data_IF_263238473287
#
_entry.id   IF_263238473287
#
_cell.length_a   1.000
_cell.length_b   1.000
_cell.length_c   1.000
_cell.angle_alpha   90.00
_cell.angle_beta   90.00
_cell.angle_gamma   90.00
#
_symmetry.space_group_name_H-M   'P 1'
#
loop_
_entity.id
_entity.type
_entity.pdbx_description
1 polymer ?
#
# COMPACT_ATOMS: atom_id res chain seq x y z
N UNK A 1 -17.98 22.40 0.79
CA UNK A 1 -18.61 21.38 0.41
C UNK A 1 -17.81 19.81 0.77
N UNK A 2 -18.64 19.00 1.00
CA UNK A 2 -17.37 17.50 1.29
C UNK A 2 -17.08 17.24 -0.42
N UNK A 3 -16.60 16.72 -0.81
CA UNK A 3 -15.76 16.31 -1.82
C UNK A 3 -17.06 15.18 -2.59
N UNK A 4 -18.25 14.54 -1.64
CA UNK A 4 -19.43 13.88 -1.77
C UNK A 4 -20.24 14.50 -2.84
N UNK A 5 -20.26 15.61 -2.76
CA UNK A 5 -21.25 16.76 -3.52
C UNK A 5 -20.90 17.46 -4.33
N UNK A 6 -19.50 17.39 -4.56
CA UNK A 6 -18.63 18.61 -5.97
C UNK A 6 -18.56 17.88 -7.06
N UNK A 7 -19.45 18.37 -8.23
CA UNK A 7 -19.74 17.97 -9.17
C UNK A 7 -18.38 18.49 -10.27
N UNK A 8 -17.84 19.53 -9.64
CA UNK A 8 -17.03 20.09 -10.33
C UNK A 8 -15.79 20.93 -9.08
N UNK A 9 -14.88 21.21 -9.99
CA UNK A 9 -13.89 21.50 -9.01
C UNK A 9 -14.18 22.73 -8.47
N UNK A 10 -14.36 23.25 -7.61
CA UNK A 10 -15.24 24.41 -7.02
C UNK A 10 -14.47 25.50 -6.01
N UNK A 11 -13.01 25.06 -6.41
CA UNK A 11 -12.04 25.83 -5.71
C UNK A 11 -10.89 25.71 -5.76
N UNK A 12 -9.76 26.41 -6.34
CA UNK A 12 -8.15 26.54 -6.35
C UNK A 12 -7.72 25.82 -5.23
N UNK A 13 -7.11 24.58 -5.68
CA UNK A 13 -6.50 23.56 -4.99
C UNK A 13 -7.09 22.97 -4.39
N UNK A 14 -8.11 22.74 -4.72
CA UNK A 14 -8.97 20.93 -4.34
C UNK A 14 -8.37 19.92 -4.43
N UNK A 15 -8.16 18.96 -3.73
CA UNK A 15 -7.73 17.39 -4.21
C UNK A 15 -6.20 17.97 -4.65
N UNK A 16 -5.44 18.97 -4.53
CA UNK A 16 -4.16 19.04 -5.39
C UNK A 16 -2.77 18.88 -3.98
N UNK A 17 -1.68 18.10 -4.68
CA UNK A 17 -0.16 18.37 -3.38
C UNK A 17 0.19 19.90 -3.97
N UNK A 18 0.32 20.72 -3.28
CA UNK A 18 1.04 21.88 -3.34
C UNK A 18 2.29 21.82 -2.84
N UNK A 19 2.99 22.22 -3.10
CA UNK A 19 4.48 23.35 -3.21
C UNK A 19 4.27 24.77 -2.82
N UNK A 20 4.86 24.95 -1.47
CA UNK A 20 5.34 26.11 -0.65
C UNK A 20 6.80 26.43 -0.73
N UNK A 21 7.03 27.72 -1.25
CA UNK A 21 8.62 28.32 -1.41
C UNK A 21 8.68 28.02 0.84
N UNK A 22 9.71 28.38 1.07
CA UNK A 22 10.29 28.42 1.99
C UNK A 22 10.25 29.79 2.85
N UNK A 23 9.75 30.83 1.95
CA UNK A 23 9.21 32.32 2.76
C UNK A 23 8.21 32.34 2.55
N UNK A 24 7.23 31.20 2.02
CA UNK A 24 5.42 31.35 1.72
C UNK A 24 5.46 32.42 0.50
N UNK A 25 6.21 32.58 0.15
CA UNK A 25 5.65 33.96 -0.96
C UNK A 25 5.01 33.06 -1.98
N UNK A 26 5.24 32.30 -2.64
CA UNK A 26 5.05 31.52 -3.95
C UNK A 26 4.63 29.88 -3.11
N UNK A 27 3.27 29.56 -4.66
CA UNK A 27 3.01 28.14 -4.03
C UNK A 27 2.63 27.55 -5.90
N UNK A 28 2.87 26.52 -5.98
CA UNK A 28 3.10 25.60 -7.17
C UNK A 28 1.97 24.32 -6.69
N UNK A 29 0.85 23.98 -7.35
CA UNK A 29 0.49 22.95 -8.10
C UNK A 29 1.32 21.81 -8.50
N UNK A 30 1.74 20.59 -7.71
CA UNK A 30 2.95 19.85 -8.24
C UNK A 30 1.67 18.47 -8.99
N UNK A 31 0.96 18.14 -8.22
CA UNK A 31 -0.16 17.07 -8.74
C UNK A 31 -1.21 17.45 -8.22
N UNK A 32 -2.86 16.89 -8.86
CA UNK A 32 -4.38 16.89 -9.13
C UNK A 32 -4.45 15.60 -9.13
N UNK A 33 -6.35 15.54 -8.81
CA UNK A 33 -7.09 14.05 -8.79
C UNK A 33 -7.31 13.62 -7.41
N UNK A 34 -6.76 13.92 -6.63
CA UNK A 34 -6.89 13.62 -5.05
C UNK A 34 -8.37 13.47 -4.47
N UNK A 35 -8.88 12.65 -4.29
CA UNK A 35 -10.39 12.61 -3.92
C UNK A 35 -10.51 13.12 -1.95
N UNK A 36 -9.69 12.38 -1.10
CA UNK A 36 -9.53 12.65 -0.06
C UNK A 36 -7.67 12.01 1.17
N UNK A 37 -6.82 12.69 0.06
CA UNK A 37 -5.93 12.74 -0.35
C UNK A 37 -5.39 12.71 1.57
N UNK A 38 -4.55 11.81 2.74
CA UNK A 38 -4.09 11.91 3.88
C UNK A 38 -2.62 11.77 4.07
N UNK A 39 -1.94 12.68 4.40
CA UNK A 39 -0.53 12.50 4.83
C UNK A 39 -0.13 12.48 3.63
N UNK A 40 1.51 13.11 3.78
CA UNK A 40 2.48 13.29 2.93
C UNK A 40 4.09 12.61 3.70
N UNK A 41 4.25 11.79 2.69
CA UNK A 41 5.92 11.08 3.20
C UNK A 41 6.71 11.92 1.99
N UNK A 42 7.85 12.03 2.47
CA UNK A 42 9.34 12.01 1.74
C UNK A 42 10.15 11.17 2.28
N UNK A 43 10.90 10.37 0.47
CA UNK A 43 11.70 10.03 0.93
C UNK A 43 13.01 9.93 0.49
N UNK A 44 13.95 9.54 0.73
CA UNK A 44 15.61 9.31 1.10
C UNK A 44 15.95 10.26 0.12
N UNK A 45 15.16 10.21 -1.66
CA UNK A 45 15.87 10.47 -2.63
C UNK A 45 14.66 11.69 -3.12
N UNK A 46 14.15 11.87 -2.42
CA UNK A 46 13.30 13.04 -2.72
C UNK A 46 11.84 12.69 -2.95
N UNK A 47 11.49 11.17 -3.12
CA UNK A 47 9.60 10.60 -3.48
C UNK A 47 8.69 11.08 -2.60
N UNK A 48 8.04 11.55 -2.99
CA UNK A 48 6.69 12.02 -2.55
C UNK A 48 5.85 11.14 -2.69
N UNK A 49 5.07 9.98 -1.60
CA UNK A 49 4.42 9.20 -1.02
C UNK A 49 2.99 10.06 -0.06
N UNK A 50 1.81 9.37 -0.73
CA UNK A 50 0.63 9.91 -0.23
C UNK A 50 -0.37 8.56 -0.24
N UNK A 51 -1.51 8.96 0.67
CA UNK A 51 -2.47 7.52 0.47
C UNK A 51 -3.85 9.03 -0.13
N UNK A 52 -4.16 8.09 -0.59
CA UNK A 52 -6.39 8.50 -0.97
C UNK A 52 -7.19 7.39 -0.49
N UNK A 53 -8.35 8.12 -0.39
CA UNK A 53 -9.52 7.15 0.14
C UNK A 53 -10.53 6.82 -1.24
N UNK A 54 -11.17 5.46 -0.64
CA UNK A 54 -12.29 5.11 -1.72
C UNK A 54 -12.87 6.38 -2.02
N UNK A 55 -13.74 6.49 -2.98
CA UNK A 55 -14.91 7.26 -3.19
C UNK A 55 -15.08 7.43 -4.58
N UNK A 56 -16.15 8.22 -4.88
CA UNK A 56 -15.97 8.91 -6.11
C UNK A 56 -14.91 9.06 -6.98
N UNK A 57 -15.02 8.30 -8.11
CA UNK A 57 -13.74 8.48 -8.91
C UNK A 57 -12.63 7.61 -8.52
N UNK A 58 -12.37 7.27 -7.48
CA UNK A 58 -11.35 6.55 -6.68
C UNK A 58 -12.18 5.00 -6.22
N UNK A 59 -11.66 3.99 -6.88
CA UNK A 59 -12.36 2.96 -6.85
C UNK A 59 -12.04 1.90 -5.51
N UNK A 60 -10.88 2.29 -5.31
CA UNK A 60 -10.40 1.73 -4.16
C UNK A 60 -9.40 2.68 -2.90
N UNK A 61 -9.23 2.24 -1.57
CA UNK A 61 -8.14 2.99 -1.28
C UNK A 61 -6.91 3.25 -2.11
N UNK A 62 -5.69 3.96 -1.83
CA UNK A 62 -4.68 3.65 -2.70
C UNK A 62 -3.57 4.33 -2.01
N UNK A 63 -1.94 3.58 -2.32
CA UNK A 63 -1.51 4.54 -1.64
C UNK A 63 -0.14 4.71 -3.15
N UNK A 64 0.07 6.22 -2.64
CA UNK A 64 1.07 6.61 -4.29
C UNK A 64 2.00 6.80 -4.03
N UNK A 65 3.26 6.85 -5.58
CA UNK A 65 4.32 7.58 -5.22
C UNK A 65 3.89 8.50 -5.89
N UNK A 66 4.43 9.80 -6.01
CA UNK A 66 3.57 11.20 -6.41
C UNK A 66 4.60 11.60 -7.58
N UNK A 67 3.97 12.01 -8.62
CA UNK A 67 4.94 12.73 -9.68
C UNK A 67 4.29 14.07 -10.36
N UNK A 68 5.59 14.92 -10.37
CA UNK A 68 4.58 16.36 -11.42
C UNK A 68 4.18 16.09 -12.02
N UNK A 69 3.05 16.99 -12.26
CA UNK A 69 1.82 17.02 -13.33
C UNK A 69 1.06 15.99 -13.18
N UNK A 70 1.47 14.69 -12.42
CA UNK A 70 0.54 13.54 -12.24
C UNK A 70 -0.82 14.09 -11.89
N UNK A 71 -1.96 13.05 -12.34
CA UNK A 71 -3.44 12.80 -12.13
C UNK A 71 -3.66 11.64 -11.58
N UNK A 72 -4.47 11.87 -10.40
CA UNK A 72 -4.55 10.82 -9.40
C UNK A 72 -5.97 9.94 -9.39
N UNK A 73 -6.64 10.75 -10.17
CA UNK A 73 -8.65 9.96 -10.69
C UNK A 73 -9.33 10.33 -10.14
N UNK A 74 -9.14 11.35 -9.12
CA UNK A 74 -10.64 12.28 -8.69
C UNK A 74 -10.91 13.29 -9.68
N UNK A 75 -11.71 12.75 -10.59
CA UNK A 75 -12.90 14.18 -11.87
C UNK A 75 -13.18 15.88 -11.16
N UNK A 76 -12.98 15.45 -10.18
CA UNK A 76 -13.98 16.69 -9.38
C UNK A 76 -13.10 17.08 -8.49
N UNK A 77 -11.40 17.19 -8.65
CA UNK A 77 -10.32 17.19 -8.30
C UNK A 77 -9.03 17.45 -9.76
N UNK A 78 -9.70 17.52 -10.80
CA UNK A 78 -8.97 17.95 -11.96
C UNK A 78 -9.17 19.93 -12.33
N UNK A 79 -7.99 20.25 -12.38
CA UNK A 79 -7.78 21.39 -12.36
C UNK A 79 -7.39 22.14 -13.62
N UNK A 80 -6.39 21.41 -14.64
CA UNK A 80 -6.06 22.50 -15.19
C UNK A 80 -6.37 21.55 -16.98
N UNK A 81 -5.61 21.90 -18.00
CA UNK A 81 -5.61 21.30 -19.34
C UNK A 81 -6.70 20.46 -19.74
N UNK A 82 -6.60 19.46 -20.57
CA UNK A 82 -7.26 18.98 -21.25
C UNK A 82 -8.25 17.82 -19.81
N UNK A 83 -9.46 17.40 -20.12
CA UNK A 83 -9.75 16.27 -19.21
C UNK A 83 -9.51 15.05 -19.46
N UNK A 84 -9.25 14.47 -18.45
CA UNK A 84 -8.40 13.27 -18.43
C UNK A 84 -8.90 12.37 -18.96
N UNK A 85 -8.92 11.31 -19.58
CA UNK A 85 -9.57 9.64 -19.76
C UNK A 85 -8.99 8.69 -19.03
N UNK A 86 -7.46 9.12 -18.19
CA UNK A 86 -6.75 7.39 -17.48
C UNK A 86 -6.34 8.79 -16.56
N UNK A 87 -5.65 8.14 -15.31
CA UNK A 87 -4.90 8.47 -14.54
C UNK A 87 -3.50 7.59 -14.18
N UNK A 88 -2.72 8.52 -13.30
CA UNK A 88 -1.29 7.85 -13.04
C UNK A 88 -2.11 6.29 -11.87
N UNK A 89 -1.23 5.43 -11.99
CA UNK A 89 -1.86 4.63 -11.41
C UNK A 89 -0.94 4.22 -9.88
N UNK A 90 -1.84 3.89 -9.06
CA UNK A 90 -1.29 3.91 -8.10
C UNK A 90 0.33 2.57 -7.74
N UNK A 91 1.23 2.70 -6.20
CA UNK A 91 1.67 1.98 -6.01
C UNK A 91 1.05 0.94 -5.58
N UNK A 92 -0.01 0.84 -4.84
CA UNK A 92 -0.78 -0.29 -4.46
C UNK A 92 -1.93 0.17 -3.97
N UNK A 93 -2.75 -0.44 -4.79
CA UNK A 93 -4.85 -0.45 -4.40
C UNK A 93 -3.96 -1.29 -2.75
N UNK A 94 -5.74 -0.45 -1.89
CA UNK A 94 -6.44 -1.32 -0.76
C UNK A 94 -8.02 -1.50 -0.71
N UNK A 95 -7.96 -2.67 -0.78
CA UNK A 95 -9.53 -2.68 -0.37
C UNK A 95 -9.89 -2.70 0.62
N UNK A 96 -11.09 -1.75 1.18
CA UNK A 96 -12.04 -1.16 2.18
C UNK A 96 -12.10 -2.17 3.37
N UNK A 97 -11.84 -3.44 3.06
CA UNK A 97 -11.89 -4.27 4.26
C UNK A 97 -10.94 -5.00 4.41
N UNK A 98 -10.09 -4.76 3.91
CA UNK A 98 -8.28 -4.59 4.41
C UNK A 98 -7.73 -3.48 5.32
N UNK A 99 -7.92 -2.45 4.69
CA UNK A 99 -7.98 -0.75 5.24
C UNK A 99 -8.53 -0.35 5.12
N UNK A 100 -9.55 1.19 5.78
CA UNK A 100 -10.13 2.11 5.77
C UNK A 100 -9.13 2.88 6.20
N UNK A 101 -9.28 4.12 5.04
CA UNK A 101 -8.65 5.80 5.70
C UNK A 101 -7.35 5.53 5.61
N UNK A 102 -6.35 4.97 5.00
CA UNK A 102 -4.99 4.82 5.27
C UNK A 102 -4.76 6.32 5.54
N UNK A 103 -3.69 7.00 6.24
CA UNK A 103 -3.10 8.17 6.90
C UNK A 103 -1.69 8.28 6.41
N UNK A 104 -0.69 8.68 7.05
CA UNK A 104 0.77 9.01 6.88
C UNK A 104 1.43 7.59 5.88
N UNK A 105 2.24 8.15 5.21
CA UNK A 105 3.13 7.47 4.73
C UNK A 105 4.84 7.94 4.95
N UNK A 106 5.56 7.20 5.23
CA UNK A 106 6.66 7.76 5.76
C UNK A 106 7.80 6.70 6.09
N UNK A 107 9.24 6.96 5.84
CA UNK A 107 9.98 5.86 5.55
C UNK A 107 10.59 5.87 6.68
N UNK A 108 11.28 4.38 7.12
CA UNK A 108 12.28 3.99 8.24
C UNK A 108 13.24 4.23 8.14
N UNK A 109 13.82 5.48 8.89
CA UNK A 109 14.99 5.78 8.91
C UNK A 109 16.46 5.62 10.25
N UNK A 110 15.71 4.34 10.77
CA UNK A 110 16.52 4.03 11.75
C UNK A 110 16.98 2.24 11.62
N UNK A 111 18.36 2.52 11.82
CA UNK A 111 19.34 1.50 11.94
C UNK A 111 18.65 0.51 13.16
N UNK A 112 17.99 1.20 14.30
CA UNK A 112 17.33 0.47 15.38
C UNK A 112 16.09 -0.77 14.80
N UNK A 113 15.45 -0.18 13.99
CA UNK A 113 14.61 -1.51 13.12
C UNK A 113 14.89 -2.67 12.24
N UNK A 114 16.29 -2.94 12.01
CA UNK A 114 17.10 -3.86 11.65
C UNK A 114 16.36 -4.17 10.06
N UNK A 115 15.59 -4.79 9.52
CA UNK A 115 15.25 -5.35 8.23
C UNK A 115 14.49 -3.85 7.44
N UNK A 116 13.89 -3.75 8.73
CA UNK A 116 12.74 -2.66 8.07
C UNK A 116 13.84 -0.79 7.99
N UNK A 117 14.60 -0.87 8.56
CA UNK A 117 15.27 0.07 7.99
C UNK A 117 15.35 0.70 6.51
N UNK A 118 15.03 2.01 6.01
CA UNK A 118 15.24 2.44 4.57
C UNK A 118 13.73 1.66 3.92
N UNK A 119 12.84 1.14 4.62
CA UNK A 119 11.37 0.73 4.34
C UNK A 119 10.17 1.93 4.12
N UNK A 120 9.59 1.63 3.22
CA UNK A 120 8.04 2.04 3.33
C UNK A 120 7.33 1.89 4.12
N UNK A 121 6.67 2.66 5.37
CA UNK A 121 5.71 2.19 6.38
C UNK A 121 4.75 3.23 6.01
N UNK A 122 3.24 2.39 6.10
CA UNK A 122 1.71 3.55 6.22
C UNK A 122 1.16 3.22 7.19
N UNK A 123 0.13 4.03 7.92
CA UNK A 123 -0.77 4.09 8.86
C UNK A 123 -1.72 3.84 8.61
N UNK A 124 -2.83 3.21 9.51
CA UNK A 124 -4.30 3.20 8.90
C UNK A 124 -4.90 4.18 10.13
N UNK A 125 -5.61 5.27 9.70
CA UNK A 125 -6.72 5.74 10.86
C UNK A 125 -7.74 5.29 11.12
N UNK A 126 -8.41 4.64 9.59
CA UNK A 126 -10.16 3.74 10.33
C UNK A 126 -9.72 2.58 10.96
N UNK A 127 -8.54 1.89 10.79
CA UNK A 127 -8.44 0.32 11.79
C UNK A 127 -7.15 0.30 12.68
N UNK A 128 -6.47 1.49 12.89
CA UNK A 128 -5.16 1.14 13.75
C UNK A 128 -3.77 0.17 13.64
N UNK A 129 -3.81 0.29 12.12
CA UNK A 129 -2.98 -0.77 11.57
C UNK A 129 -1.97 0.14 11.38
N UNK A 130 -0.73 -0.99 11.32
CA UNK A 130 0.66 -0.13 10.73
C UNK A 130 1.33 -1.17 9.25
N UNK A 131 1.45 -0.74 8.32
CA UNK A 131 1.79 -1.53 7.07
C UNK A 131 3.08 -1.27 6.84
N UNK A 132 3.56 -2.50 6.17
CA UNK A 132 4.82 -2.30 5.54
C UNK A 132 4.38 -2.03 4.10
N UNK A 133 5.02 -1.23 2.96
CA UNK A 133 4.74 -0.97 1.64
C UNK A 133 6.27 -1.73 1.00
N UNK A 134 5.58 -2.73 0.34
CA UNK A 134 6.65 -3.17 -0.43
C UNK A 134 6.76 -2.24 -1.60
N UNK A 135 7.47 -2.34 -2.35
CA UNK A 135 7.98 -1.77 -3.83
C UNK A 135 9.21 -2.29 -4.65
N UNK A 136 9.00 -1.79 -6.01
CA UNK A 136 9.76 -2.05 -7.09
C UNK A 136 9.38 -1.32 -8.25
N UNK A 137 10.45 -0.99 -8.93
CA UNK A 137 10.47 -0.24 -10.00
C UNK A 137 10.56 -1.40 -11.05
N UNK A 138 10.03 -1.58 -12.51
CA UNK A 138 9.59 -2.25 -13.21
C UNK A 138 9.77 -0.73 -14.74
N UNK A 139 11.01 -0.91 -14.98
CA UNK A 139 11.44 -0.15 -16.06
C UNK A 139 10.63 1.36 -15.73
N UNK A 140 10.60 2.00 -14.81
CA UNK A 140 10.34 3.07 -14.26
C UNK A 140 9.08 3.48 -13.49
N UNK A 141 8.43 2.25 -13.76
CA UNK A 141 6.66 2.15 -13.31
C UNK A 141 7.05 1.50 -11.98
N UNK A 142 6.50 2.23 -10.79
CA UNK A 142 6.60 1.44 -9.72
C UNK A 142 5.38 0.93 -9.62
N UNK A 143 5.00 0.02 -8.90
CA UNK A 143 4.23 -0.91 -8.12
C UNK A 143 4.71 -1.47 -6.99
N UNK A 144 3.80 -2.38 -6.04
CA UNK A 144 4.14 -2.91 -5.02
C UNK A 144 2.72 -3.06 -4.35
N UNK A 145 2.98 -3.59 -2.94
CA UNK A 145 2.12 -4.01 -2.18
C UNK A 145 2.29 -4.13 -0.26
N UNK A 146 1.43 -4.53 0.20
CA UNK A 146 1.37 -4.36 1.60
C UNK A 146 1.06 -5.38 2.28
N UNK A 147 2.01 -5.59 3.54
CA UNK A 147 1.96 -6.53 4.57
C UNK A 147 1.49 -5.87 5.75
N UNK A 148 1.03 -6.57 6.66
CA UNK A 148 0.26 -6.04 7.92
C UNK A 148 1.65 -6.49 9.35
N UNK A 149 1.79 -5.12 9.91
CA UNK A 149 2.83 -5.59 10.87
C UNK A 149 1.69 -6.13 12.20
N UNK A 150 2.40 -7.09 12.95
CA UNK A 150 1.86 -7.51 13.92
C UNK A 150 1.68 -6.21 15.40
N UNK A 151 1.23 -5.25 14.67
CA UNK A 151 0.80 -4.15 15.83
C UNK A 151 -0.26 -3.34 15.77
N UNK A 152 -1.09 -3.74 16.82
CA UNK A 152 -2.34 -2.85 16.99
C UNK A 152 -2.52 -2.09 17.49
N UNK A 153 -3.40 -0.49 17.31
CA UNK A 153 -3.48 0.42 17.97
C UNK A 153 -4.78 0.39 18.49
N UNK A 154 -5.19 1.09 19.91
CA UNK A 154 -5.90 1.36 20.55
C UNK A 154 -6.89 2.36 19.62
N UNK A 155 -6.05 3.08 18.93
CA UNK A 155 -6.84 4.07 18.28
C UNK A 155 -6.74 4.06 16.32
N UNK A 156 -6.98 4.49 15.75
CA UNK A 156 -6.35 5.22 14.25
C UNK A 156 -5.56 5.83 14.70
N UNK A 157 -4.35 5.77 13.32
CA UNK A 157 -3.25 6.62 13.63
C UNK A 157 -3.17 7.35 12.25
N UNK A 158 -2.74 8.46 12.75
CA UNK A 158 -3.17 9.38 11.68
C UNK A 158 -1.53 9.81 10.97
N UNK A 159 -0.31 9.97 11.97
CA UNK A 159 0.90 10.36 11.91
C UNK A 159 1.84 9.35 12.64
N UNK A 160 2.52 9.33 11.75
CA UNK A 160 4.21 8.73 12.42
C UNK A 160 5.42 9.08 12.05
N UNK A 161 6.32 9.10 12.56
CA UNK A 161 7.48 9.98 12.45
C UNK A 161 9.00 8.64 13.29
N UNK A 162 9.71 8.66 12.49
CA UNK A 162 11.03 8.30 13.90
C UNK A 162 11.55 9.22 14.31
N UNK A 163 11.92 9.26 15.67
CA UNK A 163 12.58 10.06 16.58
C UNK A 163 13.92 9.95 16.33
N UNK A 164 15.00 11.31 15.93
CA UNK A 164 16.20 11.06 15.43
C UNK A 164 17.08 10.60 16.05
N UNK A 165 17.14 10.96 17.79
CA UNK A 165 17.90 10.73 18.82
C UNK A 165 17.76 9.28 19.17
N UNK A 166 16.64 8.72 19.09
CA UNK A 166 16.42 7.09 20.27
C UNK A 166 15.74 6.31 18.85
N UNK A 167 16.03 5.96 17.84
CA UNK A 167 15.33 5.70 16.54
C UNK A 167 14.14 4.98 16.53
N UNK A 168 13.02 5.34 17.48
CA UNK A 168 11.61 5.02 17.73
C UNK A 168 10.75 5.43 16.87
N UNK A 169 9.87 5.31 16.66
CA UNK A 169 8.68 5.10 15.90
C UNK A 169 7.81 5.68 16.75
N UNK A 170 7.39 6.84 16.68
CA UNK A 170 6.30 7.62 17.19
C UNK A 170 5.13 8.18 16.48
N UNK A 171 3.83 7.76 17.11
CA UNK A 171 2.49 7.71 15.99
C UNK A 171 1.67 8.38 17.24
N UNK A 172 0.42 9.13 16.55
CA UNK A 172 -0.48 9.68 17.41
C UNK A 172 -1.38 9.93 16.59
N UNK A 173 -2.87 9.84 17.42
CA UNK A 173 -4.22 9.29 16.51
C UNK A 173 -5.09 9.69 17.15
N UNK A 174 -6.54 9.96 16.63
CA UNK A 174 -7.82 9.31 17.46
C UNK A 174 -8.61 8.52 16.36
N UNK A 175 -9.51 8.11 17.43
CA UNK A 175 -10.68 7.59 17.04
C UNK A 175 -10.92 6.92 15.68
N UNK A 176 -10.78 5.78 15.50
CA UNK A 176 -10.84 5.20 14.36
C UNK A 176 -13.06 4.92 14.23
N UNK A 177 -12.73 5.91 12.63
CA UNK A 177 -14.13 6.14 12.24
C UNK A 177 -14.75 4.50 11.39
N UNK A 178 -15.99 4.17 12.17
CA UNK A 178 -16.52 2.82 11.54
C UNK A 178 -15.61 1.70 12.12
N UNK A 179 -14.84 1.47 12.82
CA UNK A 179 -14.17 0.93 13.60
C UNK A 179 -14.21 0.29 14.68
N UNK A 180 -13.52 -0.65 15.41
CA UNK A 180 -13.66 -1.19 17.14
C UNK A 180 -12.38 -0.13 17.62
N UNK A 181 -12.02 0.71 17.40
CA UNK A 181 -11.04 1.25 18.09
C UNK A 181 -11.63 1.97 19.53
N UNK A 182 -11.03 1.70 20.48
CA UNK A 182 -11.60 1.66 21.99
C UNK A 182 -11.00 3.22 22.92
N UNK A 183 -10.23 3.86 21.94
CA UNK A 183 -9.61 4.90 22.92
C UNK A 183 -10.11 6.51 22.13
N UNK A 184 -10.38 7.64 22.70
CA UNK A 184 -10.74 8.72 21.87
C UNK A 184 -9.68 9.20 20.77
N UNK A 185 -8.52 8.60 21.86
CA UNK A 185 -7.09 9.71 21.02
C UNK A 185 -5.70 9.28 21.50
N UNK A 186 -4.90 9.27 21.02
CA UNK A 186 -3.48 8.56 21.83
C UNK A 186 -2.51 8.66 21.33
N UNK A 187 -1.00 8.37 21.80
CA UNK A 187 0.54 9.33 21.48
C UNK A 187 1.29 7.41 21.34
N UNK A 188 1.81 6.88 20.96
CA UNK A 188 1.80 5.82 20.63
C UNK A 188 4.04 5.87 20.18
N UNK A 189 5.02 5.23 21.52
CA UNK A 189 5.81 4.99 20.95
C UNK A 189 6.35 2.87 20.68
N UNK A 190 6.59 3.13 19.00
CA UNK A 190 6.84 1.50 18.42
C UNK A 190 8.34 1.42 18.62
N UNK A 191 8.46 0.62 19.07
CA UNK A 191 10.15 -0.49 19.22
C UNK A 191 10.28 -1.53 18.41
N UNK A 192 11.32 -1.62 18.07
CA UNK A 192 11.65 -2.79 17.28
C UNK A 192 12.53 -3.52 18.34
N UNK A 193 12.16 -4.59 18.91
CA UNK A 193 12.82 -5.65 19.83
C UNK A 193 13.94 -6.30 19.47
N UNK A 194 14.23 -5.94 18.10
CA UNK A 194 15.51 -7.50 17.78
C UNK A 194 15.03 -8.58 17.23
N UNK A 195 14.08 -8.86 17.87
CA UNK A 195 13.18 -10.37 17.78
C UNK A 195 12.79 -10.61 16.55
N UNK A 196 12.90 -11.87 15.55
CA UNK A 196 12.19 -12.16 14.68
C UNK A 196 10.67 -11.34 14.34
N UNK A 197 10.53 -11.15 12.91
CA UNK A 197 9.13 -10.18 12.79
C UNK A 197 8.28 -11.42 11.11
N UNK A 198 9.39 -12.05 11.01
CA UNK A 198 8.77 -12.90 9.61
C UNK A 198 7.99 -12.47 8.87
N UNK A 199 8.38 -11.10 8.33
CA UNK A 199 7.59 -10.46 7.85
C UNK A 199 8.05 -10.41 5.80
N UNK A 200 7.49 -10.33 5.32
CA UNK A 200 7.85 -9.80 3.24
C UNK A 200 8.48 -8.64 3.74
N UNK A 201 9.76 -8.24 3.44
CA UNK A 201 10.79 -7.18 3.14
C UNK A 201 10.84 -6.17 2.01
N UNK A 202 10.60 -7.19 0.75
CA UNK A 202 10.81 -7.10 -0.40
C UNK A 202 9.67 -8.16 -1.45
N UNK A 203 9.69 -7.85 -2.82
CA UNK A 203 9.26 -8.38 -3.57
C UNK A 203 9.23 -7.88 -5.17
N UNK A 204 9.39 -9.24 -6.01
CA UNK A 204 10.10 -9.04 -7.75
C UNK A 204 8.80 -9.64 -8.61
N UNK A 205 8.19 -8.73 -9.04
CA UNK A 205 7.27 -9.56 -10.02
C UNK A 205 8.25 -10.19 -11.53
N UNK A 206 8.03 -10.81 -12.12
CA UNK A 206 8.28 -11.39 -13.54
C UNK A 206 6.83 -12.14 -13.87
N UNK A 207 7.16 -12.34 -15.39
CA UNK A 207 6.80 -13.56 -16.38
C UNK A 207 5.85 -14.37 -15.98
N UNK A 208 6.70 -15.12 -15.06
CA UNK A 208 6.71 -16.64 -14.30
C UNK A 208 6.12 -16.26 -13.07
N UNK A 209 6.18 -15.47 -12.36
CA UNK A 209 5.42 -15.21 -11.00
C UNK A 209 5.91 -13.87 -9.66
N UNK A 210 6.39 -14.40 -8.86
CA UNK A 210 6.73 -13.28 -7.65
C UNK A 210 7.45 -13.91 -6.45
N UNK A 211 8.89 -13.32 -6.66
CA UNK A 211 9.83 -13.42 -5.48
C UNK A 211 9.53 -12.63 -3.76
N UNK A 212 9.31 -13.35 -3.28
CA UNK A 212 8.78 -12.48 -1.74
C UNK A 212 10.39 -12.68 -0.83
N UNK A 213 10.59 -11.61 -0.42
CA UNK A 213 11.66 -11.96 0.85
C UNK A 213 11.63 -11.74 2.17
N UNK A 214 11.82 -12.14 2.82
CA UNK A 214 10.83 -12.34 4.60
C UNK A 214 12.45 -11.84 5.12
N UNK A 215 11.84 -10.94 6.23
CA UNK A 215 12.64 -10.56 7.11
C UNK A 215 13.88 -11.85 7.79
N UNK A 216 13.26 -12.97 7.80
CA UNK A 216 13.84 -13.88 8.69
C UNK A 216 13.88 -15.45 7.84
N UNK A 217 14.75 -16.28 8.17
CA UNK A 217 14.16 -17.26 7.45
C UNK A 217 13.36 -18.37 7.33
N UNK A 218 12.72 -19.00 6.69
CA UNK A 218 11.70 -19.70 6.61
C UNK A 218 12.03 -21.16 6.75
N UNK A 219 11.30 -22.19 7.25
CA UNK A 219 11.39 -23.45 7.15
C UNK A 219 11.07 -23.96 5.61
N UNK A 220 11.75 -24.77 4.97
CA UNK A 220 11.93 -25.57 4.32
C UNK A 220 10.96 -25.97 3.80
N UNK A 221 10.01 -27.46 3.92
CA UNK A 221 8.96 -28.06 3.75
C UNK A 221 8.14 -26.95 3.50
N UNK A 222 8.07 -26.32 4.58
CA UNK A 222 6.74 -25.27 4.41
C UNK A 222 6.65 -24.18 3.15
N UNK A 223 7.65 -23.83 2.94
CA UNK A 223 7.92 -22.94 2.47
C UNK A 223 7.70 -23.40 0.40
N UNK A 224 8.21 -24.44 0.34
CA UNK A 224 7.94 -24.98 -0.91
C UNK A 224 6.78 -25.90 -1.16
N UNK A 225 5.87 -25.77 0.11
CA UNK A 225 4.52 -26.42 -0.50
C UNK A 225 4.09 -25.55 -0.97
N UNK A 226 3.11 -25.44 -1.97
CA UNK A 226 2.48 -24.71 -3.15
C UNK A 226 1.16 -24.72 -1.99
N UNK A 227 0.40 -25.53 -1.50
CA UNK A 227 -0.71 -25.72 -0.62
C UNK A 227 -1.23 -24.90 0.18
N UNK A 228 0.18 -24.73 1.05
CA UNK A 228 0.41 -23.18 1.63
C UNK A 228 0.18 -22.09 1.51
N UNK A 229 -0.47 -21.65 -0.12
CA UNK A 229 -0.20 -20.29 -0.66
C UNK A 229 -1.82 -20.36 -1.59
N UNK A 230 -2.53 -19.64 -1.16
CA UNK A 230 -3.76 -19.20 -2.09
C UNK A 230 -3.80 -17.59 -2.34
N UNK A 231 -4.37 -17.45 -3.67
CA UNK A 231 -4.40 -16.31 -4.34
C UNK A 231 -5.33 -15.97 -5.08
N UNK A 232 -6.15 -14.79 -5.10
CA UNK A 232 -6.59 -13.97 -5.60
C UNK A 232 -6.69 -12.93 -6.10
N UNK A 233 -7.21 -12.88 -7.07
CA UNK A 233 -7.06 -11.66 -7.85
C UNK A 233 -8.17 -11.02 -8.86
N UNK A 234 -8.41 -9.46 -9.21
CA UNK A 234 -9.35 -8.84 -9.30
C UNK A 234 -9.31 -7.31 -9.87
N UNK A 235 -10.22 -6.98 -10.58
CA UNK A 235 -9.60 -5.18 -11.27
C UNK A 235 -10.75 -4.41 -10.59
N UNK A 236 -10.75 -3.00 -10.59
CA UNK A 236 -12.02 -2.52 -10.75
C UNK A 236 -11.77 -1.17 -11.83
N UNK A 237 -13.34 -0.64 -11.21
CA UNK A 237 -13.64 0.11 -12.91
C UNK A 237 -13.82 1.96 -11.97
N UNK A 238 -12.62 2.18 -12.96
CA UNK A 238 -13.01 4.06 -12.72
C UNK A 238 -14.20 4.75 -13.23
N UNK A 239 -14.84 4.90 -12.02
CA UNK A 239 -15.99 5.56 -12.79
C UNK A 239 -16.45 6.65 -11.88
N UNK A 240 -17.67 7.24 -11.92
CA UNK A 240 -18.18 8.41 -11.07
C UNK A 240 -18.59 7.64 -10.03
N UNK A 241 -19.22 6.81 -9.81
CA UNK A 241 -19.79 5.95 -8.60
C UNK A 241 -19.16 5.66 -7.38
N UNK A 242 -19.40 5.81 -6.24
CA UNK A 242 -18.16 5.54 -4.77
C UNK A 242 -18.30 4.26 -4.57
N UNK A 243 -16.65 4.17 -5.07
CA UNK A 243 -16.10 2.95 -4.80
C UNK A 243 -16.27 1.90 -6.17
N UNK A 244 -15.52 0.81 -5.97
CA UNK A 244 -15.61 -0.15 -7.15
C UNK A 244 -16.35 -1.59 -6.49
N UNK A 245 -17.39 -2.21 -7.38
CA UNK A 245 -16.82 -3.68 -6.96
C UNK A 245 -15.70 -4.03 -7.59
N UNK A 246 -15.14 -5.53 -7.03
CA UNK A 246 -14.44 -6.21 -7.54
C UNK A 246 -15.12 -6.94 -9.09
N UNK A 247 -14.09 -6.95 -9.88
CA UNK A 247 -14.39 -7.40 -11.63
C UNK A 247 -13.17 -8.66 -11.80
N UNK A 248 -13.83 -9.55 -12.55
CA UNK A 248 -12.90 -10.64 -12.82
C UNK A 248 -11.89 -10.13 -13.64
N UNK A 249 -10.66 -10.53 -13.79
CA UNK A 249 -9.64 -10.55 -14.48
C UNK A 249 -9.78 -11.34 -16.26
N UNK A 250 -10.45 -12.23 -16.22
CA UNK A 250 -10.68 -13.14 -17.00
C UNK A 250 -12.10 -13.25 -17.89
N UNK A 251 -13.19 -12.04 -16.96
CA UNK A 251 -14.02 -11.91 -17.24
C UNK A 251 -14.70 -10.88 -16.99
N UNK A 252 -14.45 -9.28 -17.19
CA UNK A 252 -14.56 -7.93 -16.90
C UNK A 252 -15.89 -7.51 -16.73
N UNK A 253 -16.71 -8.37 -17.24
CA UNK A 253 -18.32 -7.99 -17.03
C UNK A 253 -18.75 -8.77 -15.70
N UNK A 254 -18.06 -9.71 -15.62
CA UNK A 254 -18.30 -10.78 -14.15
C UNK A 254 -17.79 -9.96 -13.09
N UNK A 255 -18.91 -9.85 -11.46
CA UNK A 255 -18.39 -9.19 -10.38
C UNK A 255 -17.81 -10.39 -9.49
N UNK A 256 -16.71 -10.31 -9.04
CA UNK A 256 -16.24 -11.33 -8.60
C UNK A 256 -14.58 -11.55 -8.30
N UNK A 257 -13.80 -12.19 -7.74
CA UNK A 257 -12.40 -12.41 -7.70
C UNK A 257 -12.34 -13.69 -8.29
N UNK A 258 -11.17 -13.73 -9.50
CA UNK A 258 -10.56 -15.26 -9.62
C UNK A 258 -9.45 -15.41 -8.61
N UNK A 259 -9.63 -17.32 -8.70
CA UNK A 259 -8.63 -17.41 -7.83
C UNK A 259 -7.61 -18.22 -8.92
N UNK A 260 -6.16 -17.94 -8.67
CA UNK A 260 -5.24 -18.04 -9.22
C UNK A 260 -4.09 -19.27 -8.60
N UNK A 261 -4.05 -20.12 -9.78
CA UNK A 261 -3.07 -21.41 -9.80
C UNK A 261 -1.62 -21.17 -9.42
N UNK A 262 -1.01 -21.75 -8.03
CA UNK A 262 0.14 -21.62 -7.77
C UNK A 262 1.03 -22.86 -8.55
N UNK A 263 1.54 -23.13 -9.37
CA UNK A 263 2.32 -24.21 -9.79
C UNK A 263 3.15 -24.58 -9.17
N UNK A 264 4.17 -23.51 -8.57
CA UNK A 264 5.17 -24.26 -8.00
C UNK A 264 5.76 -23.02 -7.07
N UNK A 265 6.20 -23.64 -5.62
CA UNK A 265 7.26 -22.89 -5.04
C UNK A 265 8.62 -23.24 -4.56
N UNK A 266 9.61 -22.22 -4.49
CA UNK A 266 10.96 -22.36 -4.42
C UNK A 266 11.33 -21.71 -3.49
N UNK A 267 12.40 -22.44 -2.52
CA UNK A 267 12.99 -21.60 -1.66
C UNK A 267 14.46 -21.22 -1.67
N UNK A 268 14.79 -20.11 -1.61
CA UNK A 268 16.44 -19.87 -2.00
C UNK A 268 17.25 -20.59 -1.05
N UNK A 269 18.80 -20.93 -1.35
CA UNK A 269 19.92 -21.26 -0.30
C UNK A 269 19.73 -20.34 1.19
N UNK A 270 19.66 -19.12 1.22
CA UNK A 270 19.51 -18.53 2.06
C UNK A 270 18.58 -18.58 3.05
N UNK A 271 17.51 -18.90 2.69
CA UNK A 271 16.24 -19.33 3.10
C UNK A 271 15.28 -18.41 3.55
N UNK A 272 15.69 -16.84 2.48
CA UNK A 272 14.72 -16.12 2.59
C UNK A 272 13.34 -15.50 1.65
N UNK A 273 14.30 -16.14 0.42
CA UNK A 273 13.19 -15.57 -0.60
C UNK A 273 12.51 -16.80 -0.92
N UNK A 274 11.10 -16.84 -0.87
CA UNK A 274 10.36 -17.70 -1.58
C UNK A 274 9.90 -17.17 -3.55
N UNK A 275 10.68 -17.83 -4.17
CA UNK A 275 9.58 -17.67 -5.54
C UNK A 275 8.59 -18.46 -5.39
N UNK A 276 6.77 -17.70 -5.93
CA UNK A 276 5.84 -18.54 -6.18
C UNK A 276 5.64 -18.36 -7.58
N UNK A 277 5.70 -19.88 -8.07
CA UNK A 277 5.60 -19.73 -9.88
C UNK A 277 3.90 -19.72 -10.09
N UNK A 278 3.09 -18.42 -10.73
CA UNK A 278 1.88 -18.43 -11.11
C UNK A 278 1.47 -18.68 -12.73
N UNK A 279 0.58 -19.73 -12.59
CA UNK A 279 -0.41 -19.60 -14.06
C UNK A 279 -0.50 -18.18 -14.04
N UNK A 280 -0.69 -18.19 -15.67
CA UNK A 280 -1.23 -16.84 -16.48
C UNK A 280 -0.95 -15.22 -15.71
N UNK A 281 -0.18 -15.41 -15.17
CA UNK A 281 0.62 -14.03 -13.99
C UNK A 281 0.42 -12.58 -14.83
N UNK A 282 -0.26 -11.27 -14.79
CA UNK A 282 -0.46 -10.82 -16.00
C UNK A 282 -0.62 -9.30 -14.91
N UNK A 283 -0.52 -8.18 -15.55
CA UNK A 283 -0.79 -6.99 -15.07
C UNK A 283 -2.29 -6.72 -14.33
N UNK A 284 -2.18 -6.75 -12.75
CA UNK A 284 -3.57 -6.46 -12.20
C UNK A 284 -3.62 -5.69 -11.32
N UNK A 285 -4.93 -4.99 -11.34
CA UNK A 285 -5.06 -3.86 -10.12
C UNK A 285 -4.88 -4.28 -8.58
N UNK A 286 -5.35 -5.51 -8.43
CA UNK A 286 -5.37 -6.60 -7.20
C UNK A 286 -4.94 -8.15 -7.30
N UNK A 287 -3.87 -8.09 -6.66
CA UNK A 287 -3.62 -9.71 -6.04
C UNK A 287 -3.71 -9.83 -4.44
N UNK A 288 -4.19 -10.63 -4.34
CA UNK A 288 -4.18 -11.36 -2.67
C UNK A 288 -3.56 -12.61 -2.94
N UNK A 289 -2.41 -12.17 -2.36
CA UNK A 289 -1.26 -13.81 -1.83
C UNK A 289 -2.08 -13.97 -0.45
N UNK A 290 -2.36 -14.85 0.34
CA UNK A 290 -2.40 -15.40 1.47
C UNK A 290 -1.56 -17.07 1.64
N UNK A 291 -0.99 -16.63 2.69
CA UNK A 291 0.01 -17.59 2.83
C UNK A 291 0.11 -18.33 4.71
N UNK A 292 -0.11 -19.64 5.00
CA UNK A 292 0.20 -20.16 5.97
C UNK A 292 1.69 -20.83 6.00
N UNK A 293 3.13 -20.33 6.79
CA UNK A 293 4.34 -20.95 6.47
C UNK A 293 4.67 -21.29 8.03
N UNK A 294 5.47 -21.67 7.95
CA UNK A 294 7.03 -21.55 9.43
C UNK A 294 7.95 -21.46 8.89
N UNK A 295 8.31 -20.40 10.09
CA UNK A 295 9.61 -19.77 10.41
C UNK A 295 10.79 -21.14 10.74
N UNK A 296 12.09 -20.88 10.47
CA UNK A 296 13.06 -21.65 10.62
C UNK A 296 12.91 -21.45 12.18
N UNK A 297 12.63 -20.68 12.72
CA UNK A 297 12.89 -21.06 14.54
C UNK A 297 11.46 -21.83 14.89
N UNK A 298 10.57 -22.18 13.70
CA UNK A 298 9.09 -22.65 14.63
C UNK A 298 7.86 -22.36 14.82
N UNK A 299 8.39 -20.98 14.42
CA UNK A 299 6.82 -19.96 14.84
C UNK A 299 5.99 -20.48 13.25
N UNK A 300 4.64 -20.43 13.50
CA UNK A 300 3.42 -20.58 12.56
C UNK A 300 3.41 -19.15 11.96
N UNK A 301 3.58 -18.42 10.78
CA UNK A 301 3.28 -17.80 9.71
C UNK A 301 2.16 -17.50 9.39
N UNK A 302 0.81 -16.82 9.51
CA UNK A 302 -0.22 -16.60 9.00
C UNK A 302 -0.71 -15.24 8.26
N UNK A 303 -0.36 -15.25 6.95
CA UNK A 303 -0.60 -13.35 6.88
C UNK A 303 -1.34 -13.49 5.28
N UNK A 304 -1.68 -12.28 5.08
CA UNK A 304 -1.84 -11.51 3.73
C UNK A 304 -0.94 -10.47 3.36
N UNK A 305 -0.64 -10.30 1.38
CA UNK A 305 -0.22 -9.46 0.98
C UNK A 305 -1.01 -9.47 0.01
N UNK A 306 -1.50 -7.79 -0.22
CA UNK A 306 -2.27 -6.84 -1.30
C UNK A 306 -1.20 -6.27 -2.05
N UNK A 307 -1.10 -7.03 -3.53
CA UNK A 307 -0.29 -6.48 -4.43
C UNK A 307 -1.03 -5.65 -5.47
N UNK A 308 -0.20 -4.65 -5.82
CA UNK A 308 -0.89 -3.58 -7.43
C UNK A 308 0.38 -4.55 -8.39
N UNK A 309 -0.13 -4.84 -9.76
CA UNK A 309 0.96 -5.22 -9.97
C UNK A 309 0.51 -4.31 -12.10
N UNK A 310 1.34 -3.70 -11.94
CA UNK A 310 1.04 -2.37 -13.14
C UNK A 310 1.86 -3.14 -14.58
N UNK A 311 3.26 -3.79 -14.42
CA UNK A 311 3.84 -4.46 -15.56
C UNK A 311 4.34 -5.45 -14.71
N UNK A 312 4.89 -6.47 -15.05
CA UNK A 312 5.77 -7.80 -14.90
C UNK A 312 7.13 -7.30 -16.20
N UNK A 313 8.46 -7.86 -15.33
CA UNK A 313 9.52 -7.53 -15.40
C UNK A 313 9.89 -8.95 -16.23
N UNK A 314 10.75 -8.35 -17.34
CA UNK A 314 10.98 -9.69 -18.41
C UNK A 314 11.60 -10.87 -17.50
#
# INVERSE_FOLDING_TARGET
KSARHALDSVVPHHGTLIRVSKDGLTSKIVCNGFRAANGVGIGPQGEMATSDQEGHWTPANRINIVTEGGFYGNMYSFHEGDRPTDYDPPLVWLPKNVDRSPAAQFWCNSQKWGPFNGKLLSTSYGTGKLWHVLHEDVDGLLQGGVVRFPVQFPTGVMRGRFHPQDGQLYTCGLFGWSSNQTQPGGFYRVRYTGKPVNLPVSMKTSAEGIALTFSDPLEKESAEDYDNYSIEQWNYRWTKNYGSAHYSVRDPKRKGQDEVEVLETTLSDDGRTVFIEIEDIQPVMQMQISYTLKAKSGDDLKNSIWLTINRLAD
#
